data_IF_363200229945
#
_entry.id   IF_363200229945
#
_cell.length_a   1.000
_cell.length_b   1.000
_cell.length_c   1.000
_cell.angle_alpha   90.00
_cell.angle_beta   90.00
_cell.angle_gamma   90.00
#
_symmetry.space_group_name_H-M   'P 1'
#
loop_
_entity.id
_entity.type
_entity.pdbx_description
1 polymer ?
#
# COMPACT_ATOMS: atom_id res chain seq x y z
N UNK A 1 -37.55 -46.48 72.21
CA UNK A 1 -36.70 -46.19 70.62
C UNK A 1 -36.91 -45.30 70.23
N UNK A 2 -36.00 -44.75 69.70
CA UNK A 2 -36.21 -43.27 68.75
C UNK A 2 -35.41 -43.49 67.86
N UNK A 3 -36.09 -43.71 66.29
CA UNK A 3 -35.27 -43.99 65.23
C UNK A 3 -34.89 -42.71 64.71
N UNK A 4 -33.55 -42.36 64.76
CA UNK A 4 -32.80 -41.18 63.72
C UNK A 4 -32.87 -41.60 61.93
N UNK A 5 -33.27 -40.71 61.47
CA UNK A 5 -33.44 -40.12 60.12
C UNK A 5 -32.13 -40.55 59.26
N UNK A 6 -32.18 -41.65 58.19
CA UNK A 6 -30.88 -41.98 57.44
C UNK A 6 -30.51 -40.64 56.41
N UNK A 7 -29.64 -40.51 56.16
CA UNK A 7 -28.95 -39.37 55.37
C UNK A 7 -28.85 -40.08 54.27
N UNK A 8 -29.25 -39.65 52.94
CA UNK A 8 -29.33 -40.06 51.54
C UNK A 8 -27.50 -40.70 50.93
N UNK A 9 -27.41 -41.27 50.10
CA UNK A 9 -25.81 -41.44 49.50
C UNK A 9 -25.62 -40.39 48.83
N UNK A 10 -24.32 -39.74 48.63
CA UNK A 10 -24.00 -38.25 48.10
C UNK A 10 -23.63 -39.49 47.09
N UNK A 11 -24.29 -38.39 45.64
CA UNK A 11 -23.89 -38.76 44.43
C UNK A 11 -22.64 -38.66 43.70
N UNK A 12 -21.13 -39.60 43.28
CA UNK A 12 -20.94 -39.85 42.66
C UNK A 12 -20.44 -38.90 41.18
N UNK A 13 -19.48 -38.16 41.37
CA UNK A 13 -19.98 -37.72 39.47
C UNK A 13 -18.36 -38.58 38.80
N UNK A 14 -18.76 -39.93 38.46
CA UNK A 14 -18.41 -39.67 36.99
C UNK A 14 -19.46 -40.85 36.24
N UNK A 15 -19.26 -40.10 34.66
CA UNK A 15 -19.19 -40.62 33.09
C UNK A 15 -21.02 -40.37 32.98
N UNK A 16 -21.03 -39.90 31.19
CA UNK A 16 -21.95 -39.63 30.59
C UNK A 16 -22.41 -38.21 30.51
N UNK A 17 -21.70 -38.04 29.59
CA UNK A 17 -22.18 -36.34 28.89
C UNK A 17 -23.91 -36.55 28.53
N UNK A 18 -25.03 -37.02 28.92
CA UNK A 18 -26.68 -36.67 28.21
C UNK A 18 -26.67 -35.41 27.94
N UNK A 19 -27.62 -35.60 26.64
CA UNK A 19 -28.16 -34.84 26.02
C UNK A 19 -28.26 -33.70 26.73
N UNK A 20 -28.09 -32.23 25.64
CA UNK A 20 -28.70 -31.00 26.47
C UNK A 20 -30.32 -31.32 26.32
N UNK A 21 -30.77 -30.84 27.69
CA UNK A 21 -32.18 -30.65 28.24
C UNK A 21 -33.25 -30.05 27.18
N UNK A 22 -34.06 -30.35 26.34
CA UNK A 22 -35.07 -29.68 25.62
C UNK A 22 -35.15 -28.38 26.40
N UNK A 23 -34.73 -27.22 25.44
CA UNK A 23 -35.41 -25.77 25.38
C UNK A 23 -36.64 -25.75 26.23
N UNK A 24 -37.02 -25.23 26.91
CA UNK A 24 -38.03 -24.83 27.63
C UNK A 24 -39.21 -23.70 26.86
N UNK A 25 -40.29 -24.08 26.80
CA UNK A 25 -41.33 -23.14 25.64
C UNK A 25 -41.03 -21.60 26.20
N UNK A 26 -40.52 -21.57 27.29
CA UNK A 26 -40.70 -19.58 27.22
C UNK A 26 -39.18 -19.56 26.59
N UNK A 27 -38.28 -20.12 27.04
CA UNK A 27 -36.69 -20.26 26.34
C UNK A 27 -37.03 -20.07 24.36
N UNK A 28 -37.47 -20.86 23.98
CA UNK A 28 -37.79 -20.98 22.52
C UNK A 28 -38.71 -19.68 22.13
N UNK A 29 -39.60 -19.19 22.50
CA UNK A 29 -40.15 -18.24 22.37
C UNK A 29 -39.53 -17.17 22.44
N UNK A 30 -38.40 -16.60 23.61
CA UNK A 30 -37.25 -15.47 23.45
C UNK A 30 -36.73 -15.67 22.61
N UNK A 31 -36.02 -17.05 22.15
CA UNK A 31 -35.10 -17.20 20.88
C UNK A 31 -35.84 -16.47 19.49
N UNK A 32 -37.44 -17.16 19.26
CA UNK A 32 -38.00 -16.71 18.30
C UNK A 32 -38.34 -15.20 18.06
N UNK A 33 -38.81 -14.30 19.72
CA UNK A 33 -38.66 -12.76 19.28
C UNK A 33 -37.32 -12.48 18.82
N UNK A 34 -36.11 -12.65 19.29
CA UNK A 34 -35.19 -11.94 19.44
C UNK A 34 -34.43 -12.01 17.63
N UNK A 35 -35.11 -13.16 16.67
CA UNK A 35 -34.44 -13.85 15.50
C UNK A 35 -35.67 -12.90 14.83
N UNK A 36 -37.00 -12.79 15.22
CA UNK A 36 -38.13 -11.32 14.62
C UNK A 36 -37.32 -9.59 14.93
N UNK A 37 -37.03 -9.98 15.62
CA UNK A 37 -36.41 -8.03 15.83
C UNK A 37 -34.83 -8.42 15.03
N UNK A 38 -33.83 -8.95 14.97
CA UNK A 38 -33.15 -9.42 14.34
C UNK A 38 -33.26 -8.90 12.73
N UNK A 39 -33.57 -9.93 12.10
CA UNK A 39 -34.75 -9.72 10.78
C UNK A 39 -34.85 -8.79 10.43
N UNK A 40 -35.96 -7.81 11.47
CA UNK A 40 -36.55 -6.61 10.79
C UNK A 40 -35.34 -5.69 11.10
N UNK A 41 -34.48 -5.39 12.08
CA UNK A 41 -33.19 -4.74 12.16
C UNK A 41 -32.54 -4.43 10.51
N UNK A 42 -32.24 -6.02 10.05
CA UNK A 42 -31.69 -6.34 8.81
C UNK A 42 -32.89 -6.27 7.62
N UNK A 43 -33.24 -5.69 7.60
CA UNK A 43 -34.41 -5.18 6.51
C UNK A 43 -34.66 -3.60 6.45
N UNK A 44 -34.42 -2.85 7.58
CA UNK A 44 -33.96 -1.62 8.20
C UNK A 44 -33.24 -1.21 7.79
N UNK A 45 -31.59 -1.79 7.91
CA UNK A 45 -30.56 -1.73 7.56
C UNK A 45 -30.54 -2.17 5.94
N UNK A 46 -31.13 -2.58 5.06
CA UNK A 46 -31.32 -3.11 3.69
C UNK A 46 -32.07 -1.60 2.95
N UNK A 47 -33.10 -0.99 3.82
CA UNK A 47 -33.74 -0.02 3.24
C UNK A 47 -33.40 1.24 3.31
N UNK A 48 -32.14 1.67 4.11
CA UNK A 48 -31.13 2.77 4.12
C UNK A 48 -30.12 2.50 3.76
N UNK A 49 -29.35 1.56 2.87
CA UNK A 49 -28.11 1.50 1.89
C UNK A 49 -28.75 2.08 0.44
N UNK A 50 -28.04 3.00 0.23
CA UNK A 50 -28.40 3.71 -1.24
C UNK A 50 -27.73 2.80 -1.87
N UNK A 51 -28.63 2.74 -3.20
CA UNK A 51 -28.38 1.73 -4.45
C UNK A 51 -27.17 1.76 -5.11
N UNK A 52 -26.06 0.89 -5.56
CA UNK A 52 -24.81 1.24 -6.14
C UNK A 52 -24.62 2.06 -7.00
N UNK A 53 -24.04 2.75 -7.94
CA UNK A 53 -24.08 3.03 -8.89
C UNK A 53 -23.80 2.09 -10.40
N UNK A 54 -24.47 2.37 -11.22
CA UNK A 54 -24.33 1.37 -12.14
C UNK A 54 -22.83 1.41 -13.00
N UNK A 55 -22.64 0.04 -12.83
CA UNK A 55 -21.13 -0.31 -13.15
C UNK A 55 -21.17 -0.39 -14.69
N UNK A 56 -19.95 0.33 -15.71
CA UNK A 56 -20.02 0.71 -16.52
C UNK A 56 -19.86 -0.09 -17.76
N UNK A 57 -21.04 -0.59 -18.94
CA UNK A 57 -21.28 -1.62 -19.46
C UNK A 57 -22.51 -2.08 -19.63
N UNK A 58 -23.17 -2.07 -18.52
CA UNK A 58 -25.04 -2.49 -17.88
C UNK A 58 -25.47 -1.73 -19.30
N UNK A 59 -26.42 -2.57 -20.28
CA UNK A 59 -27.89 -1.72 -21.04
C UNK A 59 -28.72 -1.58 -20.09
N UNK A 60 -29.89 -0.63 -19.87
CA UNK A 60 -30.63 -0.51 -18.94
C UNK A 60 -32.29 -1.37 -19.72
N UNK A 61 -32.99 -1.66 -19.22
CA UNK A 61 -34.35 -1.94 -20.14
C UNK A 61 -35.05 -1.09 -20.44
N UNK A 62 -35.80 -1.00 -21.24
CA UNK A 62 -36.79 -0.79 -22.14
C UNK A 62 -37.08 0.07 -21.46
N UNK A 63 -37.98 -0.35 -20.07
CA UNK A 63 -39.14 0.19 -19.35
C UNK A 63 -39.10 1.18 -18.73
N UNK A 64 -37.50 2.00 -18.08
CA UNK A 64 -37.00 3.00 -17.45
C UNK A 64 -37.14 4.26 -18.72
N UNK A 65 -37.53 4.49 -19.80
CA UNK A 65 -37.34 5.99 -20.84
C UNK A 65 -38.15 6.22 -20.38
N UNK A 66 -38.78 7.30 -19.62
CA UNK A 66 -39.90 8.13 -19.45
C UNK A 66 -39.04 9.58 -19.62
N UNK A 67 -39.92 10.55 -20.29
CA UNK A 67 -39.59 11.45 -21.37
C UNK A 67 -39.13 12.26 -19.80
N UNK A 68 -39.79 12.43 -18.82
CA UNK A 68 -39.51 13.61 -17.64
C UNK A 68 -38.17 13.56 -16.89
N UNK A 69 -37.50 12.12 -17.42
CA UNK A 69 -35.94 12.24 -16.23
C UNK A 69 -34.90 11.82 -17.13
N UNK A 70 -34.90 12.89 -18.32
CA UNK A 70 -33.48 12.99 -19.28
C UNK A 70 -32.20 13.66 -18.83
N UNK A 71 -30.88 12.93 -18.48
CA UNK A 71 -30.04 13.12 -18.08
C UNK A 71 -29.06 14.47 -18.49
N UNK A 72 -28.69 15.59 -17.68
CA UNK A 72 -28.09 16.67 -18.45
C UNK A 72 -27.20 15.97 -19.19
N UNK A 73 -26.76 16.47 -20.59
CA UNK A 73 -25.31 16.26 -21.29
C UNK A 73 -24.48 17.88 -20.91
N UNK A 74 -23.28 17.06 -20.95
CA UNK A 74 -21.80 18.14 -21.11
C UNK A 74 -21.75 19.32 -21.53
N UNK A 75 -23.56 19.70 -22.11
CA UNK A 75 -22.94 21.16 -22.72
C UNK A 75 -23.96 22.25 -22.24
N UNK A 76 -24.56 21.99 -20.90
CA UNK A 76 -25.43 22.84 -20.21
C UNK A 76 -24.90 23.22 -19.31
N UNK A 77 -24.12 24.69 -19.80
CA UNK A 77 -22.62 25.29 -18.71
C UNK A 77 -23.66 26.36 -17.77
N UNK A 78 -25.07 26.60 -17.86
CA UNK A 78 -25.71 27.06 -16.48
C UNK A 78 -26.24 26.62 -15.56
N UNK A 79 -26.56 25.24 -15.34
CA UNK A 79 -27.04 24.67 -14.52
C UNK A 79 -26.06 23.62 -13.39
N UNK A 80 -24.94 24.16 -12.45
CA UNK A 80 -24.68 23.70 -11.91
C UNK A 80 -24.06 24.78 -10.36
N UNK A 81 -24.85 25.09 -9.65
CA UNK A 81 -24.29 25.34 -8.66
C UNK A 81 -25.68 25.66 -7.63
N UNK A 82 -25.77 24.65 -6.37
CA UNK A 82 -26.34 25.09 -4.94
C UNK A 82 -25.24 25.87 -4.18
N UNK A 83 -24.86 27.16 -4.23
CA UNK A 83 -23.89 28.06 -3.51
C UNK A 83 -25.41 29.31 -3.14
N UNK A 84 -25.52 28.96 -1.46
CA UNK A 84 -26.16 29.91 -1.37
C UNK A 84 -25.54 31.74 -1.37
N UNK A 85 -25.96 32.37 -1.89
CA UNK A 85 -25.87 33.83 -1.90
C UNK A 85 -25.68 34.65 -0.90
N UNK A 86 -24.67 35.59 -0.59
CA UNK A 86 -24.66 36.10 0.76
C UNK A 86 -25.57 37.35 0.26
N UNK A 87 -25.72 38.38 1.57
CA UNK A 87 -26.48 39.31 1.69
C UNK A 87 -26.54 40.40 0.52
N UNK A 88 -25.12 40.17 0.08
CA UNK A 88 -25.23 41.50 -0.43
C UNK A 88 -25.00 41.27 -1.85
N UNK A 89 -25.57 39.79 -2.23
CA UNK A 89 -25.44 39.40 -4.09
C UNK A 89 -23.98 39.17 -4.74
N UNK A 90 -22.83 39.05 -4.03
CA UNK A 90 -21.88 38.66 -4.69
C UNK A 90 -21.45 37.07 -4.43
N UNK A 91 -20.98 36.73 -5.43
CA UNK A 91 -20.49 35.07 -5.84
C UNK A 91 -19.15 35.47 -5.58
N UNK A 92 -18.26 34.90 -4.45
CA UNK A 92 -16.81 35.01 -3.98
C UNK A 92 -16.15 33.64 -5.00
N UNK A 93 -15.42 33.91 -5.90
CA UNK A 93 -14.23 33.12 -6.45
C UNK A 93 -14.22 31.69 -5.83
N UNK A 94 -14.15 30.30 -6.81
CA UNK A 94 -13.96 29.68 -5.66
C UNK A 94 -12.81 29.57 -5.13
N UNK A 95 -11.97 29.08 -4.19
CA UNK A 95 -10.58 28.87 -3.41
C UNK A 95 -9.88 28.27 -4.23
N UNK A 96 -8.98 28.30 -4.56
CA UNK A 96 -8.02 27.93 -5.79
C UNK A 96 -7.52 26.31 -5.69
N UNK A 97 -8.60 25.85 -5.84
CA UNK A 97 -8.11 24.30 -5.33
C UNK A 97 -8.37 23.35 -6.58
N UNK A 98 -7.97 24.63 -7.42
CA UNK A 98 -7.61 23.41 -9.03
C UNK A 98 -6.32 22.92 -9.40
N UNK A 99 -5.07 22.96 -7.80
CA UNK A 99 -4.17 22.50 -8.67
C UNK A 99 -4.17 21.21 -6.95
N UNK A 100 -4.73 20.61 -6.73
CA UNK A 100 -4.79 19.53 -5.80
C UNK A 100 -3.60 18.49 -6.40
N UNK A 101 -2.65 17.61 -5.82
CA UNK A 101 -1.87 16.60 -5.81
C UNK A 101 -3.02 15.45 -5.92
N UNK A 102 -2.86 14.58 -6.66
CA UNK A 102 -3.80 13.08 -6.89
C UNK A 102 -3.56 12.74 -5.35
N UNK A 103 -4.69 12.34 -4.57
CA UNK A 103 -4.89 11.29 -3.90
C UNK A 103 -3.82 10.54 -3.40
N UNK A 104 -3.63 9.68 -4.44
CA UNK A 104 -2.52 8.87 -4.24
C UNK A 104 -1.22 8.69 -4.60
N UNK A 105 -0.47 10.04 -4.82
CA UNK A 105 0.96 10.39 -4.39
C UNK A 105 0.98 11.18 -3.68
N UNK A 106 1.32 10.66 -2.26
CA UNK A 106 1.41 11.18 -0.73
C UNK A 106 2.25 12.25 -1.00
N UNK A 107 2.60 13.54 -0.69
CA UNK A 107 3.83 14.26 -0.96
C UNK A 107 4.68 14.14 0.09
N UNK A 108 4.90 13.22 0.55
CA UNK A 108 5.77 12.31 1.80
C UNK A 108 6.57 11.76 1.46
N UNK A 109 6.36 10.85 0.06
CA UNK A 109 6.90 9.62 -0.78
C UNK A 109 7.86 10.11 -1.45
N UNK A 110 7.76 11.39 -2.04
CA UNK A 110 8.70 12.03 -3.02
C UNK A 110 9.50 13.02 -3.23
N UNK A 111 8.84 14.02 -2.01
CA UNK A 111 9.55 14.61 -0.89
C UNK A 111 10.44 14.61 0.21
N UNK A 112 11.58 14.45 -0.46
CA UNK A 112 12.05 14.90 1.33
C UNK A 112 12.17 15.53 2.05
N UNK A 113 12.25 16.42 1.39
CA UNK A 113 11.61 18.15 2.11
C UNK A 113 10.89 19.00 1.73
N UNK A 114 9.75 18.86 2.81
CA UNK A 114 8.35 19.83 2.34
C UNK A 114 8.54 21.48 2.90
N UNK A 115 9.27 22.10 1.91
CA UNK A 115 9.11 24.26 2.87
C UNK A 115 7.58 24.54 2.87
N UNK A 116 7.00 23.94 2.73
CA UNK A 116 5.48 24.49 3.30
C UNK A 116 5.35 24.00 4.72
N UNK A 117 5.78 23.02 5.41
CA UNK A 117 5.80 22.70 6.67
C UNK A 117 6.93 23.33 7.59
N UNK A 118 8.20 24.26 6.76
CA UNK A 118 9.04 24.76 7.66
C UNK A 118 8.38 26.07 8.00
N UNK A 119 7.81 26.60 9.29
CA UNK A 119 7.32 27.66 9.92
C UNK A 119 8.77 28.31 10.56
N UNK A 120 9.14 29.78 9.64
CA UNK A 120 10.28 30.53 10.10
C UNK A 120 10.28 31.13 11.04
N UNK A 121 10.79 30.41 12.29
CA UNK A 121 10.98 31.32 13.76
C UNK A 121 11.64 32.07 14.01
N UNK A 122 12.03 33.65 12.96
CA UNK A 122 13.39 34.06 12.87
C UNK A 122 14.41 33.67 14.33
N UNK A 123 14.70 32.67 13.85
CA UNK A 123 16.17 32.28 14.93
C UNK A 123 16.37 30.77 15.04
N UNK A 124 16.45 30.00 13.91
CA UNK A 124 17.06 29.14 13.47
C UNK A 124 16.23 27.54 13.72
N UNK A 125 16.36 26.61 12.91
CA UNK A 125 15.47 25.45 12.84
C UNK A 125 15.61 24.28 13.79
N UNK A 126 15.11 23.98 14.83
CA UNK A 126 14.95 23.06 15.81
C UNK A 126 13.81 21.69 15.89
N UNK A 127 14.24 20.40 15.91
CA UNK A 127 12.90 19.94 16.15
C UNK A 127 13.11 19.09 17.49
N UNK A 128 12.01 18.40 18.02
CA UNK A 128 11.61 17.82 19.42
C UNK A 128 12.51 17.16 20.16
N UNK A 129 13.50 16.97 19.62
CA UNK A 129 15.07 16.36 20.16
C UNK A 129 15.94 17.35 20.76
N UNK A 130 16.00 18.63 20.61
CA UNK A 130 17.02 19.40 20.74
C UNK A 130 17.44 19.98 21.82
N UNK A 131 16.36 20.24 22.74
CA UNK A 131 16.03 21.47 23.72
C UNK A 131 15.57 20.37 25.42
N UNK A 132 16.56 20.19 26.18
CA UNK A 132 16.55 19.97 27.21
C UNK A 132 16.23 20.94 28.00
N UNK A 133 15.67 22.13 27.38
CA UNK A 133 15.27 23.13 28.80
C UNK A 133 14.07 23.84 28.39
N UNK A 134 13.52 23.14 27.58
CA UNK A 134 11.85 23.54 27.44
C UNK A 134 11.01 23.32 28.88
N UNK A 135 10.64 24.22 29.54
CA UNK A 135 10.20 24.34 30.95
C UNK A 135 8.88 24.38 30.68
N UNK A 136 7.69 24.29 29.51
CA UNK A 136 6.76 24.71 29.49
C UNK A 136 6.16 22.95 29.10
N UNK A 137 6.95 22.32 29.62
CA UNK A 137 6.36 20.52 29.07
C UNK A 137 6.92 19.66 30.18
N UNK A 138 7.85 20.16 31.21
CA UNK A 138 8.43 19.23 32.63
C UNK A 138 6.78 19.49 33.32
N UNK A 139 6.30 17.62 33.39
CA UNK A 139 5.34 17.71 34.73
C UNK A 139 6.43 16.60 35.99
N UNK A 140 7.02 17.50 36.76
CA UNK A 140 7.51 17.38 38.00
C UNK A 140 7.37 15.81 38.47
N UNK A 141 7.45 14.94 37.81
CA UNK A 141 7.74 13.35 38.54
C UNK A 141 8.77 13.17 37.87
N UNK A 142 9.59 12.65 38.51
CA UNK A 142 10.88 11.85 38.17
C UNK A 142 10.66 10.51 38.38
N UNK A 143 10.39 10.20 36.61
CA UNK A 143 10.07 8.69 36.37
C UNK A 143 11.27 8.12 36.87
N UNK A 144 11.00 6.80 37.95
CA UNK A 144 12.08 5.94 38.66
C UNK A 144 12.84 5.79 37.12
N UNK A 145 13.81 5.88 37.05
CA UNK A 145 15.20 5.75 35.96
C UNK A 145 15.67 4.28 35.75
N UNK A 146 15.28 3.65 35.09
CA UNK A 146 15.76 1.66 34.44
C UNK A 146 16.80 2.05 34.91
N UNK A 147 17.23 0.90 35.65
CA UNK A 147 18.40 0.64 36.49
C UNK A 147 19.55 0.01 34.99
N UNK A 148 20.95 0.46 35.13
CA UNK A 148 21.89 -0.12 33.88
C UNK A 148 21.76 -1.27 33.40
N UNK A 149 21.70 -2.02 34.06
CA UNK A 149 22.22 -3.93 33.99
C UNK A 149 20.93 -4.45 33.74
N UNK A 150 19.88 -3.89 33.62
CA UNK A 150 18.53 -4.28 33.57
C UNK A 150 17.85 -4.72 32.45
N UNK A 151 16.89 -5.85 31.69
CA UNK A 151 16.43 -5.55 30.55
C UNK A 151 15.16 -5.15 30.77
N UNK A 152 14.65 -4.14 30.03
CA UNK A 152 12.99 -3.20 29.75
C UNK A 152 11.86 -3.77 30.29
N UNK A 153 11.87 -5.16 29.74
CA UNK A 153 10.90 -6.59 30.05
C UNK A 153 10.67 -6.47 31.65
N UNK A 154 12.57 -7.10 31.92
CA UNK A 154 12.60 -7.21 33.03
C UNK A 154 12.52 -6.05 34.72
N UNK A 155 12.77 -4.88 34.05
CA UNK A 155 12.23 -3.82 34.67
C UNK A 155 10.66 -3.76 35.04
N UNK A 156 9.89 -3.42 33.83
CA UNK A 156 8.55 -4.31 34.09
C UNK A 156 8.09 -4.79 35.19
N UNK A 157 8.44 -6.14 34.62
CA UNK A 157 8.56 -7.26 35.79
C UNK A 157 8.36 -7.30 37.02
N UNK A 158 9.80 -6.20 37.31
CA UNK A 158 9.96 -6.36 39.17
C UNK A 158 9.31 -4.77 39.46
N UNK A 159 8.38 -3.62 38.67
CA UNK A 159 7.67 -3.09 39.21
C UNK A 159 6.61 -3.08 39.14
N UNK A 160 5.79 -4.45 38.81
CA UNK A 160 4.42 -5.37 38.92
C UNK A 160 4.93 -6.15 40.11
N UNK A 161 5.54 -6.66 40.30
CA UNK A 161 5.87 -7.54 41.18
C UNK A 161 6.34 -7.10 42.59
N UNK A 162 7.21 -5.33 42.82
CA UNK A 162 6.93 -4.62 43.53
C UNK A 162 5.10 -3.90 44.49
N UNK A 163 4.99 -4.17 43.07
CA UNK A 163 3.52 -3.63 43.43
C UNK A 163 2.48 -3.89 43.81
N UNK A 164 2.46 -5.70 44.08
CA UNK A 164 1.84 -7.14 44.10
C UNK A 164 2.32 -7.15 45.53
N UNK A 165 3.40 -7.05 45.84
CA UNK A 165 3.95 -6.66 47.19
C UNK A 165 3.67 -6.41 47.90
N UNK A 166 3.34 -4.87 47.39
CA UNK A 166 3.46 -4.07 48.72
C UNK A 166 1.37 -3.87 48.42
N UNK A 167 1.09 -3.85 47.52
CA UNK A 167 -0.38 -4.46 47.89
C UNK A 167 -1.29 -5.44 48.51
N UNK A 168 0.14 -6.77 48.94
CA UNK A 168 -0.40 -8.30 49.26
C UNK A 168 -1.64 -8.65 48.84
N UNK A 169 -1.31 -8.80 47.39
CA UNK A 169 -1.93 -9.07 46.38
C UNK A 169 -1.89 -10.09 45.20
N UNK A 170 -2.80 -11.39 45.25
CA UNK A 170 -1.67 -12.42 44.64
C UNK A 170 -1.40 -13.63 45.63
N UNK A 171 -0.03 -14.06 45.08
CA UNK A 171 0.75 -14.79 45.72
C UNK A 171 1.42 -14.34 47.40
N UNK A 172 1.63 -13.00 47.34
CA UNK A 172 1.83 -12.05 48.30
C UNK A 172 0.81 -11.96 50.06
N UNK A 173 -0.47 -12.85 49.50
CA UNK A 173 -1.58 -12.57 50.48
C UNK A 173 -1.01 -13.19 51.49
N UNK A 174 -1.23 -12.79 52.93
CA UNK A 174 -0.76 -13.56 54.35
C UNK A 174 -0.99 -14.73 54.94
N UNK A 175 -1.91 -15.02 53.78
CA UNK A 175 -2.37 -16.27 54.70
C UNK A 175 -2.11 -17.90 53.92
N UNK A 176 -1.72 -17.76 52.59
CA UNK A 176 -0.66 -18.43 51.72
C UNK A 176 0.80 -18.86 51.85
N UNK A 177 1.58 -17.78 52.33
CA UNK A 177 3.15 -17.88 52.31
C UNK A 177 3.18 -18.56 53.75
N UNK A 178 2.56 -18.79 54.67
CA UNK A 178 3.07 -19.56 56.09
C UNK A 178 3.00 -20.98 55.87
N UNK A 179 1.37 -21.40 55.40
CA UNK A 179 1.18 -23.03 54.87
C UNK A 179 2.15 -23.99 53.96
N UNK A 180 2.81 -22.99 53.12
CA UNK A 180 3.82 -23.65 52.27
C UNK A 180 4.90 -23.98 52.09
N UNK A 181 5.29 -22.96 53.66
CA UNK A 181 7.03 -23.24 54.18
C UNK A 181 6.81 -24.25 55.23
N UNK A 182 5.52 -24.72 55.85
CA UNK A 182 5.72 -25.86 56.84
C UNK A 182 5.46 -27.24 56.31
N UNK A 183 5.32 -27.84 55.46
CA UNK A 183 4.93 -28.86 54.49
C UNK A 183 6.38 -29.54 53.55
N UNK A 184 7.22 -28.81 53.18
CA UNK A 184 8.47 -29.07 51.99
C UNK A 184 7.99 -29.16 50.92
N UNK A 185 6.65 -28.26 50.80
CA UNK A 185 5.94 -28.98 49.36
C UNK A 185 7.04 -27.35 48.38
N UNK A 186 7.28 -26.49 48.55
CA UNK A 186 8.06 -25.27 48.02
C UNK A 186 9.47 -26.09 47.61
N UNK A 187 10.41 -26.79 48.17
CA UNK A 187 11.14 -27.50 47.66
C UNK A 187 11.18 -28.85 47.12
N UNK A 188 10.12 -29.45 47.09
CA UNK A 188 9.48 -30.67 46.13
C UNK A 188 9.21 -29.61 44.99
N UNK A 189 7.95 -28.58 44.71
CA UNK A 189 8.06 -27.69 43.31
C UNK A 189 8.89 -27.08 42.94
N UNK A 190 10.15 -26.80 43.56
CA UNK A 190 11.35 -25.94 43.35
C UNK A 190 11.83 -27.33 42.20
N UNK A 191 12.18 -28.04 42.57
CA UNK A 191 12.68 -29.58 42.26
C UNK A 191 12.25 -30.16 41.10
N UNK A 192 11.01 -30.49 40.88
CA UNK A 192 10.46 -30.22 39.93
C UNK A 192 10.16 -29.23 38.49
N UNK A 193 10.26 -28.00 38.86
CA UNK A 193 10.47 -27.01 38.15
C UNK A 193 11.89 -26.83 38.09
N UNK A 194 13.01 -27.45 38.50
CA UNK A 194 14.68 -27.55 38.18
C UNK A 194 14.17 -28.86 37.13
N UNK A 195 14.05 -29.73 37.27
CA UNK A 195 13.66 -31.01 37.07
C UNK A 195 13.08 -31.05 35.19
N UNK A 196 11.86 -30.04 35.44
CA UNK A 196 11.16 -29.41 34.13
C UNK A 196 12.28 -29.19 33.04
N UNK A 197 13.15 -28.16 33.38
CA UNK A 197 13.90 -27.25 33.09
C UNK A 197 14.94 -27.57 32.45
N UNK A 198 15.80 -28.74 33.13
CA UNK A 198 17.05 -29.83 32.90
C UNK A 198 16.69 -30.94 31.98
N UNK A 199 15.79 -30.88 31.13
CA UNK A 199 15.68 -32.09 30.19
C UNK A 199 15.77 -31.05 28.85
N UNK A 200 16.99 -30.98 27.90
CA UNK A 200 16.72 -31.24 26.55
C UNK A 200 16.04 -31.38 25.50
N UNK A 201 14.84 -31.68 26.14
CA UNK A 201 13.87 -32.05 25.00
C UNK A 201 14.08 -31.48 23.97
N UNK A 202 14.63 -31.60 22.52
CA UNK A 202 15.51 -30.95 21.51
C UNK A 202 13.63 -30.37 20.84
N UNK A 203 13.25 -29.24 21.18
CA UNK A 203 12.18 -28.18 20.54
C UNK A 203 12.36 -28.63 18.90
N UNK A 204 11.00 -29.52 18.72
CA UNK A 204 11.10 -29.80 17.37
C UNK A 204 11.15 -28.11 16.26
N UNK A 205 11.52 -27.99 15.94
CA UNK A 205 11.45 -26.58 14.96
C UNK A 205 10.72 -26.96 13.62
N UNK A 206 10.21 -27.54 13.19
CA UNK A 206 10.14 -28.46 11.73
C UNK A 206 11.02 -27.84 10.87
N UNK A 207 10.16 -27.91 9.50
CA UNK A 207 11.15 -27.86 8.20
C UNK A 207 11.48 -26.74 7.92
N UNK A 208 10.47 -25.79 8.59
CA UNK A 208 10.16 -24.46 8.42
C UNK A 208 10.59 -23.37 9.57
N UNK A 209 10.72 -23.89 10.52
CA UNK A 209 11.26 -23.11 11.58
C UNK A 209 10.17 -22.67 12.73
N UNK A 210 9.27 -23.27 12.69
CA UNK A 210 7.37 -22.50 13.23
C UNK A 210 6.70 -23.74 14.17
N UNK A 211 7.82 -24.77 14.18
CA UNK A 211 7.31 -26.07 14.70
C UNK A 211 6.18 -26.83 14.54
N UNK A 212 5.90 -26.49 13.54
CA UNK A 212 5.04 -27.58 12.86
C UNK A 212 5.67 -28.68 11.98
N UNK A 213 4.38 -30.08 11.86
CA UNK A 213 4.98 -30.93 11.11
C UNK A 213 3.68 -31.37 9.93
N UNK A 214 4.53 -31.44 8.80
CA UNK A 214 3.78 -31.43 7.36
C UNK A 214 3.27 -33.41 7.66
N UNK A 215 1.94 -33.41 7.61
CA UNK A 215 1.66 -35.22 7.61
C UNK A 215 0.31 -35.02 6.44
N UNK A 216 0.76 -35.63 5.71
CA UNK A 216 0.20 -36.46 4.41
C UNK A 216 -1.18 -36.38 5.03
N UNK A 217 -2.26 -35.72 4.26
CA UNK A 217 -3.39 -36.03 4.00
C UNK A 217 -3.90 -34.75 5.05
N UNK A 218 -3.27 -34.68 6.01
CA UNK A 218 -3.92 -33.36 7.06
C UNK A 218 -3.06 -32.17 6.55
N UNK A 219 -4.26 -31.06 7.28
CA UNK A 219 -4.26 -29.82 7.79
C UNK A 219 -2.73 -29.76 8.39
N UNK A 220 -1.62 -29.11 7.99
CA UNK A 220 -0.47 -28.52 8.94
C UNK A 220 -1.26 -27.33 10.06
N UNK A 221 -2.06 -27.22 9.78
CA UNK A 221 -2.37 -25.94 11.04
C UNK A 221 -3.44 -26.33 11.88
N UNK A 222 -4.59 -27.24 11.30
CA UNK A 222 -5.54 -27.47 12.46
C UNK A 222 -5.81 -28.85 12.04
N UNK A 223 -4.96 -29.68 11.50
CA UNK A 223 -5.62 -31.44 11.52
C UNK A 223 -6.48 -31.93 11.07
N UNK A 224 -6.83 -30.58 10.07
CA UNK A 224 -8.53 -31.60 9.27
C UNK A 224 -8.22 -32.13 8.38
N UNK A 225 -9.11 -32.76 7.40
CA UNK A 225 -8.79 -34.03 6.58
C UNK A 225 -9.23 -33.30 5.59
N UNK A 226 -9.63 -32.21 5.22
CA UNK A 226 -10.04 -31.11 3.78
C UNK A 226 -9.01 -30.29 3.53
N UNK A 227 -8.29 -31.13 3.42
CA UNK A 227 -7.43 -30.22 2.57
C UNK A 227 -6.87 -30.54 1.04
N UNK A 228 -5.98 -28.99 0.19
CA UNK A 228 -6.12 -29.19 -0.94
C UNK A 228 -5.30 -30.15 -1.54
N UNK A 229 -5.54 -31.11 -2.09
CA UNK A 229 -4.30 -32.34 -2.67
C UNK A 229 -3.14 -31.74 -3.81
N UNK A 230 -4.20 -30.48 -4.20
CA UNK A 230 -3.08 -29.89 -5.37
C UNK A 230 -2.18 -29.80 -4.31
N UNK A 231 -2.30 -28.60 -3.37
CA UNK A 231 -0.95 -28.27 -2.78
C UNK A 231 0.09 -29.71 -1.95
N UNK A 232 -0.84 -30.25 -2.11
CA UNK A 232 0.11 -31.71 -1.13
C UNK A 232 0.68 -31.30 -2.16
N UNK A 233 0.80 -32.06 -3.32
CA UNK A 233 1.18 -32.80 -4.63
C UNK A 233 2.42 -31.63 -4.96
N UNK A 234 2.25 -30.32 -5.10
CA UNK A 234 3.17 -29.16 -6.05
C UNK A 234 3.77 -28.97 -4.70
N UNK A 235 3.86 -28.95 -3.50
CA UNK A 235 4.41 -28.14 -2.56
C UNK A 235 4.71 -29.03 -1.66
N UNK A 236 4.12 -29.86 -0.85
CA UNK A 236 4.31 -31.19 -0.36
C UNK A 236 3.90 -31.15 1.16
N UNK A 237 2.77 -29.86 1.21
CA UNK A 237 2.06 -29.35 2.12
C UNK A 237 0.70 -29.69 2.56
N UNK A 238 0.39 -30.29 3.28
CA UNK A 238 -1.37 -30.47 3.28
C UNK A 238 -1.83 -28.77 4.04
N UNK A 239 -2.56 -27.88 3.45
CA UNK A 239 -3.55 -27.51 3.71
C UNK A 239 -5.53 -27.45 3.55
N UNK A 240 -5.86 -26.95 4.26
CA UNK A 240 -7.06 -26.83 4.38
C UNK A 240 -7.55 -24.94 4.16
N UNK A 241 -8.49 -24.93 2.95
CA UNK A 241 -9.06 -23.46 2.63
C UNK A 241 -9.32 -22.23 3.96
N UNK A 242 -9.73 -22.99 4.96
CA UNK A 242 -10.18 -22.35 5.78
C UNK A 242 -8.24 -21.31 6.48
N UNK A 243 -7.50 -22.18 6.62
CA UNK A 243 -6.16 -21.92 6.82
C UNK A 243 -5.82 -21.31 6.17
N UNK A 244 -6.04 -21.43 4.75
CA UNK A 244 -5.13 -20.13 3.88
C UNK A 244 -5.15 -19.04 3.82
N UNK A 245 -6.53 -18.71 4.28
CA UNK A 245 -7.51 -17.58 4.33
C UNK A 245 -7.09 -16.97 5.62
N UNK A 246 -6.83 -17.84 6.82
CA UNK A 246 -6.13 -17.34 8.63
C UNK A 246 -4.85 -16.50 8.23
N UNK A 247 -3.92 -17.18 7.24
CA UNK A 247 -2.78 -17.10 7.17
C UNK A 247 -1.79 -16.74 5.98
N UNK A 248 -2.75 -15.75 5.29
CA UNK A 248 -2.27 -15.11 4.28
C UNK A 248 -0.83 -15.39 4.01
N UNK A 249 0.26 -14.50 5.36
CA UNK A 249 1.62 -14.18 5.17
C UNK A 249 1.93 -15.41 5.49
N UNK A 250 1.80 -16.78 5.58
CA UNK A 250 2.40 -18.10 5.29
C UNK A 250 2.22 -18.65 4.10
N UNK A 251 0.74 -18.68 3.39
CA UNK A 251 0.04 -19.22 2.54
C UNK A 251 -0.22 -18.08 1.69
N UNK A 252 0.37 -17.37 1.32
CA UNK A 252 0.07 -16.56 0.10
C UNK A 252 0.90 -17.15 -1.04
N UNK A 253 0.29 -17.33 -1.71
CA UNK A 253 1.12 -17.92 -3.57
C UNK A 253 1.78 -16.73 -4.22
N UNK A 254 3.20 -16.47 -4.59
CA UNK A 254 4.02 -15.47 -5.15
C UNK A 254 4.29 -15.55 -6.35
N UNK A 255 4.08 -14.87 -7.35
CA UNK A 255 4.40 -14.85 -8.45
C UNK A 255 5.82 -15.20 -8.69
N UNK A 256 6.29 -15.63 -9.89
CA UNK A 256 7.87 -15.45 -10.43
C UNK A 256 8.53 -14.05 -10.04
N UNK A 257 7.97 -12.98 -10.70
CA UNK A 257 8.14 -12.14 -10.41
C UNK A 257 8.22 -11.33 -9.39
N UNK A 258 7.25 -11.14 -8.32
CA UNK A 258 7.33 -11.23 -7.13
C UNK A 258 8.57 -11.94 -6.12
N UNK A 259 8.04 -13.08 -6.36
CA UNK A 259 9.42 -13.62 -5.82
C UNK A 259 10.88 -13.48 -6.02
N UNK A 260 11.00 -12.56 -6.90
CA UNK A 260 12.42 -11.89 -7.48
C UNK A 260 12.58 -10.74 -7.26
N UNK A 261 11.75 -10.20 -6.91
CA UNK A 261 11.43 -8.82 -6.81
C UNK A 261 11.54 -8.67 -5.37
N UNK A 262 10.91 -9.20 -4.36
CA UNK A 262 10.69 -9.02 -2.71
C UNK A 262 11.86 -9.80 -2.29
N UNK A 263 12.09 -10.99 -2.92
CA UNK A 263 13.22 -11.57 -1.86
C UNK A 263 14.57 -12.02 -2.58
N UNK A 264 14.06 -10.74 -3.65
CA UNK A 264 15.79 -10.96 -4.54
C UNK A 264 16.12 -12.41 -5.15
N UNK A 265 15.79 -13.21 -5.38
CA UNK A 265 15.99 -14.41 -5.57
C UNK A 265 16.62 -14.31 -7.09
N UNK A 266 17.45 -15.61 -7.64
CA UNK A 266 17.94 -15.08 -8.89
C UNK A 266 16.63 -16.55 -9.90
N UNK A 267 16.68 -16.47 -11.19
CA UNK A 267 16.23 -16.87 -12.41
C UNK A 267 16.59 -19.01 -12.42
N UNK A 268 17.69 -19.21 -12.02
CA UNK A 268 18.15 -20.92 -11.70
C UNK A 268 18.02 -21.25 -10.34
N UNK A 269 17.92 -20.33 -9.06
CA UNK A 269 17.06 -20.62 -7.90
C UNK A 269 15.86 -20.94 -8.04
N UNK A 270 14.70 -20.40 -8.94
CA UNK A 270 13.62 -20.21 -9.00
C UNK A 270 13.44 -20.87 -9.86
N UNK A 271 14.08 -21.93 -10.87
CA UNK A 271 13.80 -22.82 -11.59
C UNK A 271 14.17 -24.04 -11.04
N UNK A 272 14.66 -24.48 -10.03
CA UNK A 272 15.26 -25.48 -9.63
C UNK A 272 14.13 -26.16 -8.43
N UNK A 273 13.36 -27.13 -8.84
CA UNK A 273 12.38 -28.12 -8.34
C UNK A 273 12.67 -28.05 -7.06
N UNK A 274 13.97 -28.59 -6.59
CA UNK A 274 14.58 -29.15 -5.59
C UNK A 274 14.32 -28.48 -4.61
N UNK A 275 14.82 -27.14 -4.91
CA UNK A 275 15.00 -25.50 -3.76
C UNK A 275 13.72 -25.33 -3.66
N UNK A 276 12.83 -25.14 -4.66
CA UNK A 276 11.57 -24.03 -4.34
C UNK A 276 10.58 -25.09 -5.33
N UNK A 277 9.69 -25.60 -4.77
CA UNK A 277 8.52 -26.36 -5.42
C UNK A 277 7.47 -25.13 -6.09
N UNK A 278 6.59 -25.44 -7.16
CA UNK A 278 5.75 -24.71 -7.60
C UNK A 278 4.61 -24.88 -8.23
N UNK A 279 3.71 -24.16 -8.36
CA UNK A 279 2.50 -24.62 -9.00
C UNK A 279 2.09 -23.78 -10.45
N UNK A 280 2.35 -24.26 -11.54
CA UNK A 280 2.10 -24.13 -12.81
C UNK A 280 0.69 -23.82 -12.60
N UNK A 281 0.15 -22.05 -13.40
CA UNK A 281 -1.30 -21.18 -13.88
C UNK A 281 -0.90 -21.04 -15.30
N UNK A 282 -1.66 -21.33 -16.18
CA UNK A 282 -2.18 -20.64 -17.30
C UNK A 282 -2.38 -18.89 -17.55
N UNK A 283 -1.36 -18.44 -17.62
CA UNK A 283 -1.41 -16.79 -17.42
C UNK A 283 -2.64 -16.10 -17.69
N UNK A 284 -3.14 -15.32 -16.58
CA UNK A 284 -4.04 -14.65 -16.62
C UNK A 284 -4.30 -13.83 -18.17
N UNK A 285 -3.02 -13.22 -18.15
CA UNK A 285 -3.40 -12.21 -19.89
C UNK A 285 -3.90 -13.17 -21.27
N UNK A 286 -3.19 -14.35 -21.13
CA UNK A 286 -3.25 -14.70 -22.62
C UNK A 286 -2.93 -16.35 -21.83
N UNK A 287 -3.69 -17.29 -22.26
CA UNK A 287 -3.86 -18.98 -22.17
C UNK A 287 -2.18 -18.87 -22.85
N UNK A 288 -2.16 -18.68 -24.34
CA UNK A 288 -0.65 -19.30 -24.97
C UNK A 288 0.42 -18.60 -24.64
N UNK A 289 0.33 -17.83 -23.83
CA UNK A 289 1.78 -17.10 -23.24
C UNK A 289 2.60 -18.16 -22.54
N UNK A 290 3.34 -18.25 -21.93
CA UNK A 290 4.32 -18.94 -20.55
C UNK A 290 3.02 -19.20 -19.68
N UNK A 291 2.76 -20.35 -19.15
CA UNK A 291 2.46 -20.56 -17.78
C UNK A 291 2.89 -19.57 -16.80
N UNK A 292 2.19 -19.19 -15.74
CA UNK A 292 3.02 -18.49 -14.26
C UNK A 292 2.95 -19.65 -13.47
N UNK A 293 4.09 -19.11 -12.71
CA UNK A 293 4.70 -20.19 -11.89
C UNK A 293 4.21 -19.55 -10.38
N UNK A 294 3.89 -20.15 -9.47
CA UNK A 294 3.55 -19.46 -8.31
C UNK A 294 4.29 -20.61 -7.58
N UNK A 295 4.84 -19.80 -6.47
CA UNK A 295 5.31 -20.19 -5.48
C UNK A 295 4.61 -20.04 -3.92
N UNK A 296 4.88 -20.79 -2.89
CA UNK A 296 4.76 -20.71 -1.62
C UNK A 296 5.37 -19.37 -1.33
N UNK A 297 4.98 -18.75 -0.56
CA UNK A 297 5.88 -17.52 0.61
C UNK A 297 6.95 -18.25 1.27
N UNK A 298 5.90 -19.36 2.68
CA UNK A 298 6.64 -19.62 3.33
C UNK A 298 7.34 -20.27 2.87
N UNK A 299 8.00 -21.32 1.77
CA UNK A 299 8.94 -22.00 1.37
C UNK A 299 10.15 -20.62 0.58
N UNK A 300 9.45 -19.93 0.35
CA UNK A 300 10.55 -18.50 -0.42
C UNK A 300 10.72 -18.05 0.74
N UNK A 301 10.15 -17.67 1.85
CA UNK A 301 10.80 -17.12 2.96
C UNK A 301 11.85 -17.86 3.60
N UNK A 302 11.59 -18.63 3.97
CA UNK A 302 12.44 -20.32 4.95
C UNK A 302 13.61 -20.18 3.79
N UNK A 303 13.89 -20.53 2.43
CA UNK A 303 15.20 -20.22 1.73
C UNK A 303 15.67 -18.93 1.79
N UNK A 304 15.34 -17.64 1.52
CA UNK A 304 15.46 -16.92 1.15
C UNK A 304 16.50 -15.79 2.78
N UNK A 305 15.54 -16.81 3.48
CA UNK A 305 16.30 -16.15 5.23
C UNK A 305 17.54 -17.23 5.46
N UNK A 306 17.64 -18.60 4.70
CA UNK A 306 18.28 -19.48 5.24
C UNK A 306 19.92 -18.68 4.71
N UNK A 307 20.53 -19.22 5.36
CA UNK A 307 22.42 -19.57 5.39
C UNK A 307 22.94 -19.56 3.39
N UNK A 308 21.84 -20.15 2.72
CA UNK A 308 22.09 -20.26 1.71
C UNK A 308 22.32 -18.95 0.82
N UNK A 309 21.27 -18.21 1.03
CA UNK A 309 20.89 -16.98 0.37
C UNK A 309 21.28 -15.96 1.43
N UNK A 310 20.37 -15.15 2.07
CA UNK A 310 20.62 -13.89 2.71
C UNK A 310 20.39 -13.96 4.51
N UNK A 311 20.27 -15.28 4.65
CA UNK A 311 20.84 -15.69 6.57
C UNK A 311 19.95 -15.06 7.28
N UNK A 312 19.15 -13.83 7.17
CA UNK A 312 18.46 -13.37 7.83
C UNK A 312 17.40 -12.81 7.28
N UNK A 313 16.54 -11.88 7.24
CA UNK A 313 15.25 -11.12 6.98
C UNK A 313 16.36 -9.73 7.11
N UNK A 314 17.06 -9.04 8.06
CA UNK A 314 17.38 -7.91 7.99
C UNK A 314 18.29 -7.85 7.08
N UNK A 315 19.14 -9.02 6.66
CA UNK A 315 20.51 -9.05 5.65
C UNK A 315 19.70 -8.74 4.45
N UNK A 316 18.65 -9.55 3.97
CA UNK A 316 17.73 -8.93 2.71
C UNK A 316 17.00 -7.43 2.63
N UNK A 317 16.60 -6.98 3.81
CA UNK A 317 16.48 -5.39 3.93
C UNK A 317 17.85 -4.22 3.56
N UNK A 318 19.05 -4.55 4.05
CA UNK A 318 20.21 -3.92 3.97
C UNK A 318 20.01 -4.34 2.36
N UNK A 319 20.46 -5.68 1.45
CA UNK A 319 20.66 -5.47 0.59
C UNK A 319 19.62 -4.79 -0.47
N UNK A 320 18.21 -4.83 -0.34
CA UNK A 320 17.52 -4.42 -0.84
C UNK A 320 17.74 -2.71 -0.96
N UNK A 321 18.31 -1.65 -0.16
CA UNK A 321 18.31 -0.72 0.45
C UNK A 321 19.41 -0.16 -0.53
N UNK A 322 20.50 -1.04 -0.51
CA UNK A 322 21.53 -0.61 -1.08
C UNK A 322 20.94 -0.58 -3.22
N UNK A 323 20.45 -1.35 -3.19
CA UNK A 323 19.87 -1.64 -4.96
C UNK A 323 18.99 -0.72 -5.17
N UNK A 324 18.33 -0.40 -4.30
CA UNK A 324 17.35 0.95 -4.40
C UNK A 324 18.73 2.40 -4.37
N UNK A 325 19.11 2.26 -3.60
CA UNK A 325 20.23 3.56 -3.56
C UNK A 325 21.18 3.83 -5.05
N UNK A 326 21.58 2.42 -5.07
CA UNK A 326 22.42 2.21 -6.48
C UNK A 326 21.31 3.12 -7.97
N UNK A 327 20.33 2.58 -7.60
CA UNK A 327 18.98 2.24 -9.02
C UNK A 327 18.63 3.99 -9.02
N UNK A 328 18.52 4.84 -7.45
CA UNK A 328 18.23 5.98 -7.77
C UNK A 328 19.54 7.09 -8.43
N UNK A 329 20.81 6.21 -7.87
CA UNK A 329 21.86 7.24 -8.33
C UNK A 329 22.26 6.77 -9.92
N UNK A 330 21.63 6.34 -9.91
CA UNK A 330 21.78 5.44 -11.49
C UNK A 330 20.79 6.46 -12.93
N UNK A 331 19.73 6.50 -11.97
CA UNK A 331 18.52 7.62 -13.11
C UNK A 331 18.91 8.88 -12.34
N UNK A 332 19.44 9.22 -11.63
CA UNK A 332 20.27 10.52 -11.25
C UNK A 332 21.49 10.96 -12.29
N UNK A 333 22.05 10.37 -12.56
CA UNK A 333 23.74 10.21 -13.26
C UNK A 333 22.40 10.54 -14.56
N UNK A 334 21.78 9.58 -15.04
CA UNK A 334 21.26 9.50 -16.54
C UNK A 334 20.56 10.71 -16.72
N UNK A 335 19.89 11.34 -15.69
CA UNK A 335 18.91 12.33 -15.80
C UNK A 335 20.21 13.62 -16.16
N UNK A 336 20.99 13.68 -15.32
CA UNK A 336 22.66 14.83 -15.58
C UNK A 336 22.98 15.08 -16.59
N UNK A 337 23.18 13.24 -17.13
CA UNK A 337 23.79 13.31 -18.58
C UNK A 337 23.11 13.67 -19.37
N UNK A 338 21.67 13.43 -19.26
CA UNK A 338 20.42 13.95 -20.45
C UNK A 338 20.61 15.33 -20.19
N UNK A 339 20.70 16.16 -19.20
CA UNK A 339 20.29 17.51 -19.12
C UNK A 339 21.97 18.22 -19.84
N UNK A 340 22.78 17.66 -19.39
CA UNK A 340 24.14 18.16 -20.19
C UNK A 340 23.77 18.40 -21.51
N UNK A 341 24.11 17.07 -22.46
CA UNK A 341 23.60 16.70 -23.53
C UNK A 341 22.66 17.70 -24.34
N UNK A 342 21.50 18.16 -23.13
CA UNK A 342 20.54 19.28 -23.89
C UNK A 342 20.78 20.18 -23.82
N UNK A 343 21.79 20.72 -22.54
CA UNK A 343 22.46 22.47 -22.61
C UNK A 343 23.42 22.31 -24.20
N UNK A 344 24.03 21.91 -24.52
CA UNK A 344 24.97 21.29 -25.13
C UNK A 344 24.54 21.25 -26.94
N UNK A 345 23.31 20.48 -26.73
CA UNK A 345 22.49 20.88 -28.02
C UNK A 345 21.79 22.03 -28.34
N UNK A 346 22.01 22.83 -27.43
CA UNK A 346 20.71 24.11 -27.18
C UNK A 346 21.95 25.40 -27.58
N UNK A 347 23.21 25.34 -26.74
CA UNK A 347 24.38 26.20 -26.89
C UNK A 347 24.98 26.08 -28.61
N UNK A 348 24.86 25.10 -28.78
CA UNK A 348 24.94 24.70 -30.34
C UNK A 348 24.54 25.25 -31.59
N UNK A 349 23.14 25.40 -30.92
CA UNK A 349 22.10 25.57 -31.97
C UNK A 349 22.42 27.37 -32.24
N UNK A 350 21.94 28.09 -30.62
CA UNK A 350 22.09 29.06 -30.30
C UNK A 350 23.76 29.64 -31.28
N UNK A 351 24.46 29.19 -30.64
CA UNK A 351 25.92 29.95 -31.46
C UNK A 351 26.02 29.60 -33.39
N UNK A 352 25.51 28.57 -33.96
CA UNK A 352 25.15 28.25 -35.10
C UNK A 352 24.24 29.42 -35.72
N UNK A 353 23.01 29.79 -35.11
CA UNK A 353 22.32 31.17 -35.40
C UNK A 353 23.00 32.45 -35.13
N UNK A 354 23.91 32.36 -33.93
CA UNK A 354 24.38 33.49 -34.00
C UNK A 354 25.62 33.88 -35.41
N UNK A 355 25.99 32.81 -35.45
CA UNK A 355 26.70 32.52 -36.62
C UNK A 355 26.61 32.63 -38.06
N UNK A 356 25.39 32.37 -38.43
CA UNK A 356 24.82 32.38 -39.12
C UNK A 356 24.08 33.93 -39.42
N UNK A 357 23.50 34.45 -38.80
CA UNK A 357 23.56 36.06 -38.23
C UNK A 357 24.77 36.84 -38.58
N UNK A 358 25.90 36.76 -38.25
CA UNK A 358 27.25 37.23 -38.37
C UNK A 358 28.07 37.08 -39.51
N UNK A 359 27.81 35.84 -40.68
CA UNK A 359 28.50 35.56 -41.74
C UNK A 359 28.16 36.58 -43.16
N UNK A 360 27.23 37.17 -43.23
CA UNK A 360 26.88 38.38 -44.06
C UNK A 360 27.60 39.72 -44.19
N UNK A 361 29.09 40.12 -44.33
CA UNK A 361 29.66 41.07 -44.40
C UNK A 361 28.79 42.42 -45.64
N UNK A 362 27.90 42.94 -44.59
CA UNK A 362 27.59 44.31 -45.54
C UNK A 362 25.63 44.15 -45.02
N UNK A 363 25.30 43.90 -43.62
CA UNK A 363 24.13 44.06 -43.27
C UNK A 363 24.06 44.87 -41.78
N UNK A 364 23.79 46.25 -41.91
CA UNK A 364 23.60 47.01 -40.92
C UNK A 364 22.42 46.54 -39.64
N UNK A 365 23.08 46.36 -38.57
CA UNK A 365 22.42 46.47 -37.20
C UNK A 365 20.64 46.45 -37.37
N UNK A 366 19.98 45.27 -37.93
CA UNK A 366 18.46 45.39 -37.49
C UNK A 366 18.41 44.91 -36.15
N UNK A 367 17.51 45.65 -35.58
CA UNK A 367 17.34 45.54 -33.93
C UNK A 367 15.89 44.43 -33.92
N UNK A 368 15.59 43.76 -32.91
CA UNK A 368 14.61 43.00 -32.87
C UNK A 368 12.84 43.44 -33.23
N UNK A 369 12.60 43.26 -33.83
CA UNK A 369 11.50 44.02 -34.63
C UNK A 369 11.19 44.28 -36.19
N UNK A 370 12.39 44.19 -37.14
CA UNK A 370 12.63 44.48 -38.41
C UNK A 370 12.00 43.65 -39.20
N UNK A 371 11.09 43.68 -40.13
CA UNK A 371 10.98 42.68 -41.25
C UNK A 371 12.14 42.66 -42.03
N UNK A 372 12.53 41.14 -42.22
CA UNK A 372 13.68 40.66 -42.92
C UNK A 372 13.61 40.66 -44.41
N UNK A 373 13.63 41.33 -45.41
CA UNK A 373 13.35 40.95 -46.84
C UNK A 373 14.12 39.93 -47.55
N UNK A 374 13.75 38.79 -46.80
CA UNK A 374 14.95 38.04 -47.49
C UNK A 374 14.41 37.48 -48.99
N UNK A 375 15.03 36.96 -49.87
CA UNK A 375 15.12 36.40 -51.63
C UNK A 375 13.98 35.09 -51.59
N UNK A 376 13.23 34.89 -50.86
CA UNK A 376 12.51 33.62 -50.86
C UNK A 376 11.02 33.54 -50.79
N UNK A 377 10.40 33.22 -51.40
CA UNK A 377 8.54 33.78 -51.07
C UNK A 377 8.02 34.92 -50.58
N UNK A 378 7.60 36.00 -51.06
CA UNK A 378 7.07 37.11 -51.37
C UNK A 378 5.34 37.00 -51.80
N UNK A 379 4.20 37.26 -51.34
CA UNK A 379 3.45 37.42 -51.64
C UNK A 379 3.35 38.60 -52.72
N UNK A 380 3.60 38.49 -53.98
CA UNK A 380 3.56 38.91 -55.26
C UNK A 380 2.25 40.18 -55.63
N UNK A 381 2.34 41.40 -54.87
CA UNK A 381 1.68 42.70 -55.34
C UNK A 381 2.01 43.02 -56.36
N UNK A 382 1.09 43.16 -57.43
CA UNK A 382 0.96 43.33 -58.76
C UNK A 382 0.92 44.63 -59.00
N UNK A 383 1.50 45.43 -59.34
CA UNK A 383 1.67 47.01 -60.11
C UNK A 383 0.61 47.06 -60.98
N UNK A 384 0.09 48.39 -61.80
CA UNK A 384 -0.82 48.97 -62.53
C UNK A 384 -0.45 48.38 -63.82
N UNK A 385 -1.34 47.67 -64.44
CA UNK A 385 -0.75 46.99 -65.58
C UNK A 385 -0.58 48.10 -66.76
N UNK A 386 0.52 47.76 -67.60
CA UNK A 386 0.44 48.58 -68.88
C UNK A 386 0.26 47.24 -69.72
N UNK A 387 -0.43 48.83 -70.77
CA UNK A 387 -0.81 47.63 -72.06
C UNK A 387 0.31 47.76 -72.98
N UNK A 388 1.07 46.63 -74.41
CA UNK A 388 1.86 46.93 -74.80
C UNK A 388 1.62 46.71 -76.09
N UNK A 389 1.60 48.15 -76.82
CA UNK A 389 0.79 48.34 -77.79
C UNK A 389 1.42 47.97 -79.10
N UNK A 390 2.53 46.84 -79.21
CA UNK A 390 2.82 46.20 -80.28
C UNK A 390 1.96 44.92 -80.56
N UNK A 391 1.93 44.22 -79.23
CA UNK A 391 1.73 42.32 -79.01
C UNK A 391 0.24 42.53 -78.76
N UNK A 392 -1.04 43.76 -77.76
CA UNK A 392 -2.14 43.97 -77.69
C UNK A 392 -2.13 43.13 -76.23
N UNK A 393 -1.13 42.57 -75.57
CA UNK A 393 -1.62 42.11 -74.48
C UNK A 393 -1.18 43.22 -73.55
N UNK A 394 -1.88 42.92 -72.15
CA UNK A 394 -1.64 43.79 -70.87
C UNK A 394 -0.38 42.92 -69.98
N UNK A 395 0.86 43.97 -69.63
CA UNK A 395 1.94 43.44 -68.52
C UNK A 395 1.43 43.88 -67.36
N UNK A 396 1.63 43.17 -66.59
CA UNK A 396 1.85 43.58 -64.60
C UNK A 396 3.10 42.80 -63.93
N UNK A 397 3.69 44.00 -63.37
CA UNK A 397 5.03 43.76 -62.43
C UNK A 397 4.64 44.03 -61.33
N UNK A 398 5.44 42.94 -60.83
CA UNK A 398 5.50 43.01 -59.21
C UNK A 398 6.56 44.06 -58.42
N UNK A 399 6.20 44.81 -57.66
CA UNK A 399 6.78 46.00 -57.46
C UNK A 399 8.34 45.38 -56.08
N UNK A 400 7.79 44.49 -55.67
CA UNK A 400 8.82 43.76 -54.55
C UNK A 400 10.17 43.34 -55.44
N UNK A 401 9.68 42.69 -56.15
CA UNK A 401 10.92 41.40 -56.99
C UNK A 401 10.87 41.88 -58.34
N UNK A 402 9.99 42.17 -59.26
CA UNK A 402 10.04 42.85 -60.60
C UNK A 402 9.62 41.45 -61.32
N UNK A 403 9.18 40.31 -60.80
CA UNK A 403 8.94 39.40 -61.79
C UNK A 403 7.51 40.28 -62.79
N UNK A 404 7.65 39.49 -64.02
CA UNK A 404 6.06 40.29 -64.91
C UNK A 404 5.47 39.08 -65.46
N UNK A 405 3.92 39.56 -65.06
CA UNK A 405 3.36 38.55 -66.10
C UNK A 405 1.88 39.02 -67.18
N UNK A 406 2.16 38.32 -68.12
CA UNK A 406 1.53 38.85 -69.35
C UNK A 406 0.12 37.91 -68.69
N UNK A 407 -1.21 39.06 -68.99
CA UNK A 407 -2.46 38.30 -68.91
C UNK A 407 -3.15 39.07 -70.63
N UNK A 408 -3.66 37.27 -71.13
CA UNK A 408 -4.77 37.74 -72.38
C UNK A 408 -6.45 38.07 -71.25
N UNK A 409 -6.58 39.38 -71.61
CA UNK A 409 -8.26 39.55 -71.13
C UNK A 409 -9.02 38.61 -73.04
N UNK A 410 -9.81 37.98 -72.50
CA UNK A 410 -10.62 37.17 -73.62
C UNK A 410 -11.93 38.33 -73.95
#
# INVERSE_FOLDING_TARGET
MAERPSTPPRAMRSAGKLPPNPLTPEQVRRMEEARLRAKAAAQQAQASKPTPAPVAGTKRAYSAINSSNTPAQLRNANAASPAKRDQNGFIPPPANDLIQPAKNFGRSEYIEYDFSKMTDTKGGFLSTNDDPHNRAMWNGNKEEEKPPNMTLAEWERERIRRKLREARTGIYEPGLSILNQADGRDEEEDALLKAAQEEPGEVYKGTYGDGKRDIKGKCRECGSLEIDWKWQDGFHIGICHACKDKFPDKYSLLTKTEAKEDYLLTDPELKDESILPHLERPNPHKSNWQNMQLFLRLQVEHYAFSAAKWGSSAALDEEYEKRQKASKEKKEKKFSKKLKELKKRTRVEAYKRSRQEGGAEGATMSAFGQRIHGLGDHVHEWGRSVLDQETGLSRKRCEECGMEVEELEF
#
